data_IF_175046537227
#
_entry.id   IF_175046537227
#
_cell.length_a   1.000
_cell.length_b   1.000
_cell.length_c   1.000
_cell.angle_alpha   90.00
_cell.angle_beta   90.00
_cell.angle_gamma   90.00
#
_symmetry.space_group_name_H-M   'P 1'
#
loop_
_entity.id
_entity.type
_entity.pdbx_description
1 polymer ?
#
# COMPACT_ATOMS: atom_id res chain seq x y z
N UNK A 1 23.88 16.67 -13.92
CA UNK A 1 25.13 15.09 -13.82
C UNK A 1 23.97 14.32 -13.75
N UNK A 2 23.83 13.06 -14.82
CA UNK A 2 22.56 12.09 -14.97
C UNK A 2 23.64 11.04 -14.51
N UNK A 3 23.51 10.53 -13.59
CA UNK A 3 23.89 9.15 -12.99
C UNK A 3 23.44 8.07 -13.92
N UNK A 4 24.44 6.91 -14.34
CA UNK A 4 24.38 5.81 -14.49
C UNK A 4 23.70 4.97 -13.50
N UNK A 5 22.87 3.87 -13.67
CA UNK A 5 22.54 3.12 -13.10
C UNK A 5 23.58 2.17 -12.61
N UNK A 6 23.84 2.62 -11.19
CA UNK A 6 25.08 1.37 -10.86
C UNK A 6 25.01 0.32 -10.05
N UNK A 7 25.16 -0.43 -11.15
CA UNK A 7 24.74 -2.13 -10.91
C UNK A 7 24.79 -2.90 -9.74
N UNK A 8 23.49 -3.66 -9.18
CA UNK A 8 23.94 -3.94 -7.70
C UNK A 8 22.77 -5.17 -8.06
N UNK A 9 23.15 -6.15 -7.26
CA UNK A 9 22.35 -7.07 -7.01
C UNK A 9 21.37 -7.57 -5.86
N UNK A 10 21.78 -6.58 -4.80
CA UNK A 10 20.61 -6.41 -3.75
C UNK A 10 21.28 -5.02 -3.21
N UNK A 11 19.66 -4.88 -2.24
CA UNK A 11 19.64 -3.48 -2.09
C UNK A 11 20.47 -3.59 -0.60
N UNK A 12 21.21 -2.02 -0.61
CA UNK A 12 21.99 -1.67 0.48
C UNK A 12 21.17 -1.49 2.02
N UNK A 13 19.78 -1.45 2.09
CA UNK A 13 18.73 -1.41 3.10
C UNK A 13 17.91 -2.11 2.94
N UNK A 14 17.15 -2.91 3.90
CA UNK A 14 16.06 -3.24 3.73
C UNK A 14 15.35 -2.89 4.77
N UNK A 15 14.15 -2.88 3.72
CA UNK A 15 12.47 -1.89 4.68
C UNK A 15 12.23 -3.13 6.09
N UNK A 16 11.67 -2.19 6.81
CA UNK A 16 10.74 -3.02 7.56
C UNK A 16 9.26 -2.63 7.60
N UNK A 17 8.30 -4.41 7.33
CA UNK A 17 7.16 -4.42 7.02
C UNK A 17 6.38 -3.51 8.28
N UNK A 18 7.01 -3.40 9.38
CA UNK A 18 6.44 -2.80 10.73
C UNK A 18 6.04 -1.55 10.21
N UNK A 19 6.92 -0.63 9.93
CA UNK A 19 6.96 0.69 9.66
C UNK A 19 6.05 0.89 8.29
N UNK A 20 5.76 -0.02 7.37
CA UNK A 20 4.80 0.65 6.26
C UNK A 20 3.18 -0.03 6.69
N UNK A 21 3.18 -0.95 7.80
CA UNK A 21 2.22 -1.54 8.26
C UNK A 21 1.56 -0.10 9.22
N UNK A 22 2.07 0.35 10.14
CA UNK A 22 2.16 2.01 10.56
C UNK A 22 1.09 2.81 9.50
N UNK A 23 1.93 3.02 8.21
CA UNK A 23 1.78 4.33 7.57
C UNK A 23 0.64 3.98 7.29
N UNK A 24 0.24 2.58 6.50
CA UNK A 24 -1.21 1.94 6.09
C UNK A 24 -1.81 2.43 7.07
N UNK A 25 -2.21 1.82 8.33
CA UNK A 25 -2.76 2.36 8.95
C UNK A 25 -3.58 3.68 9.56
N UNK A 26 -2.05 4.53 9.73
CA UNK A 26 -2.65 6.00 9.64
C UNK A 26 -2.91 6.59 8.92
N UNK A 27 -2.96 6.31 7.30
CA UNK A 27 -3.19 6.61 6.19
C UNK A 27 -5.06 6.31 6.22
N UNK A 28 -5.03 5.39 6.62
CA UNK A 28 -6.20 4.56 6.40
C UNK A 28 -7.29 5.40 7.33
N UNK A 29 -6.77 5.27 8.58
CA UNK A 29 -7.35 6.20 9.56
C UNK A 29 -7.89 7.64 9.52
N UNK A 30 -6.82 8.65 8.75
CA UNK A 30 -6.76 10.01 8.56
C UNK A 30 -7.45 10.19 7.45
N UNK A 31 -7.51 9.27 6.31
CA UNK A 31 -8.31 9.93 5.06
C UNK A 31 -9.87 9.40 4.83
N UNK A 32 -9.84 8.13 5.40
CA UNK A 32 -11.28 7.42 5.35
C UNK A 32 -11.82 6.77 6.74
N UNK A 33 -11.29 6.88 7.80
CA UNK A 33 -12.43 6.62 9.01
C UNK A 33 -13.82 7.42 9.53
N UNK A 34 -13.65 9.01 8.90
CA UNK A 34 -14.69 9.84 8.91
C UNK A 34 -15.96 9.35 7.96
N UNK A 35 -15.85 8.73 7.14
CA UNK A 35 -16.88 7.81 5.97
C UNK A 35 -17.40 6.78 7.24
N UNK A 36 -18.92 6.42 7.12
CA UNK A 36 -19.47 5.44 7.77
C UNK A 36 -20.33 5.20 6.93
N UNK A 37 -20.82 5.64 6.00
CA UNK A 37 -21.98 5.18 4.79
C UNK A 37 -21.12 4.85 3.40
N UNK A 38 -21.42 3.89 2.78
CA UNK A 38 -20.74 3.22 1.16
C UNK A 38 -21.35 4.83 0.83
N UNK A 39 -20.56 5.22 0.00
CA UNK A 39 -21.02 5.80 -1.29
C UNK A 39 -20.03 5.29 -2.21
N UNK A 40 -19.89 4.64 -3.78
CA UNK A 40 -18.73 4.46 -4.32
C UNK A 40 -18.30 5.55 -5.23
N UNK A 41 -18.34 7.03 -5.41
CA UNK A 41 -17.79 7.76 -6.07
C UNK A 41 -17.25 8.64 -4.91
N UNK A 42 -17.22 9.06 -3.87
CA UNK A 42 -16.76 9.14 -2.77
C UNK A 42 -15.13 8.55 -2.28
N UNK A 43 -15.65 7.55 -1.83
CA UNK A 43 -15.30 6.08 -1.54
C UNK A 43 -13.95 6.17 -2.77
N UNK A 44 -13.90 6.09 -3.79
CA UNK A 44 -13.32 5.98 -4.89
C UNK A 44 -12.29 7.19 -4.87
N UNK A 45 -12.68 8.34 -4.91
CA UNK A 45 -11.57 9.17 -4.99
C UNK A 45 -10.77 9.17 -3.33
N UNK A 46 -11.82 8.78 -1.94
CA UNK A 46 -11.31 9.32 -0.81
C UNK A 46 -9.59 7.94 -1.09
N UNK A 47 -10.24 6.59 -1.65
CA UNK A 47 -8.95 5.62 -1.47
C UNK A 47 -7.62 5.88 -2.73
N UNK A 48 -8.19 6.73 -3.68
CA UNK A 48 -7.06 7.24 -4.81
C UNK A 48 -6.30 8.28 -4.10
N UNK A 49 -6.88 8.97 -3.45
CA UNK A 49 -6.15 9.96 -2.40
C UNK A 49 -4.76 9.58 -0.87
N UNK A 50 -6.01 7.99 -0.85
CA UNK A 50 -5.01 7.21 0.05
C UNK A 50 -4.41 6.72 -0.16
N UNK A 51 -4.18 6.22 -1.49
CA UNK A 51 -3.16 5.31 -2.10
C UNK A 51 -1.77 6.13 -2.53
N UNK A 52 -2.03 7.44 -2.90
CA UNK A 52 -1.18 8.56 -3.36
C UNK A 52 -0.26 8.88 -2.09
N UNK A 53 -1.00 8.88 -1.21
CA UNK A 53 -0.02 9.93 0.27
C UNK A 53 0.61 8.41 1.11
N UNK A 54 -0.13 7.12 0.89
CA UNK A 54 0.49 6.00 1.32
C UNK A 54 1.69 5.80 0.92
N UNK A 55 2.12 5.72 -0.68
CA UNK A 55 3.21 5.79 -1.78
C UNK A 55 3.92 6.76 -1.49
N UNK A 56 3.74 8.27 -0.92
CA UNK A 56 4.63 8.71 -0.80
C UNK A 56 5.02 8.81 0.38
N UNK A 57 4.06 8.77 1.86
CA UNK A 57 4.94 8.24 2.76
C UNK A 57 5.86 7.21 3.48
N UNK A 58 5.32 6.22 1.96
CA UNK A 58 6.77 5.16 2.26
C UNK A 58 7.86 5.45 1.72
N UNK A 59 7.73 6.31 0.65
CA UNK A 59 9.01 6.71 0.06
C UNK A 59 10.10 7.47 1.05
N UNK A 60 9.38 8.50 1.60
CA UNK A 60 9.92 8.81 2.29
C UNK A 60 10.98 8.21 3.71
N UNK A 61 10.31 7.16 3.75
CA UNK A 61 11.25 6.25 4.35
C UNK A 61 12.34 6.06 4.01
N UNK A 62 13.37 5.87 3.06
CA UNK A 62 14.19 6.35 2.05
C UNK A 62 15.01 5.09 1.92
N UNK A 63 13.80 4.11 1.62
CA UNK A 63 14.11 3.12 1.14
C UNK A 63 14.75 3.07 -0.41
N UNK A 64 16.15 2.88 -0.63
CA UNK A 64 16.56 3.21 -1.91
C UNK A 64 16.71 1.94 -2.83
N UNK A 65 16.55 2.16 -4.21
CA UNK A 65 16.53 0.49 -4.87
C UNK A 65 14.80 0.09 -5.10
N UNK A 66 13.90 0.28 -4.47
CA UNK A 66 12.55 -0.16 -4.39
C UNK A 66 11.64 0.88 -5.65
N UNK A 67 10.92 -0.21 -6.16
CA UNK A 67 9.69 0.69 -6.63
C UNK A 67 8.63 -0.23 -5.73
N UNK A 68 8.05 1.10 -5.38
CA UNK A 68 7.01 1.14 -4.48
C UNK A 68 5.37 0.86 -5.25
N UNK A 69 4.56 0.52 -5.07
CA UNK A 69 2.87 0.03 -5.91
C UNK A 69 2.16 0.01 -4.46
N UNK A 70 0.99 0.71 -4.66
CA UNK A 70 0.18 0.94 -3.71
C UNK A 70 -1.25 0.69 -4.18
N UNK A 71 -2.05 -0.08 -3.56
CA UNK A 71 -3.43 -0.52 -3.80
C UNK A 71 -4.22 -0.51 -2.59
N UNK A 72 -5.86 0.20 -2.72
CA UNK A 72 -6.66 0.66 -1.68
C UNK A 72 -7.94 0.02 -2.43
N UNK A 73 -9.02 -0.76 -1.80
CA UNK A 73 -9.83 -1.56 -2.32
C UNK A 73 -11.04 -1.08 -0.98
N UNK A 74 -11.72 -0.21 -1.41
CA UNK A 74 -12.87 -0.46 -0.54
C UNK A 74 -14.08 -1.37 -0.84
N UNK A 75 -14.78 -1.93 -0.27
CA UNK A 75 -16.13 -2.62 -0.54
C UNK A 75 -17.05 -2.71 0.55
N UNK A 76 -17.94 -2.38 0.12
CA UNK A 76 -19.36 -2.36 0.90
C UNK A 76 -19.95 -3.55 1.61
N UNK A 77 -19.89 -3.56 3.29
CA UNK A 77 -20.50 -4.71 4.05
C UNK A 77 -22.05 -5.15 3.43
N UNK A 78 -21.97 -6.64 2.86
CA UNK A 78 -23.35 -7.09 2.39
C UNK A 78 -23.06 -8.30 2.36
N UNK A 79 -24.28 -9.08 2.03
CA UNK A 79 -24.59 -10.57 2.53
C UNK A 79 -23.22 -11.73 1.29
N UNK A 80 -22.07 -10.69 0.76
CA UNK A 80 -21.46 -11.25 0.54
C UNK A 80 -19.66 -11.29 1.18
N UNK A 81 -18.67 -12.36 0.42
CA UNK A 81 -17.66 -12.30 0.62
C UNK A 81 -16.13 -11.44 0.14
N UNK A 82 -15.72 -11.40 0.56
CA UNK A 82 -14.17 -10.77 -0.25
C UNK A 82 -13.32 -11.24 0.28
N UNK A 83 -12.79 -11.69 -0.81
CA UNK A 83 -11.32 -12.15 -0.95
C UNK A 83 -10.19 -11.19 -1.17
N UNK A 84 -9.09 -11.28 -1.14
CA UNK A 84 -8.02 -9.96 -1.90
C UNK A 84 -6.74 -11.06 -2.12
N UNK A 85 -6.66 -11.29 -3.04
CA UNK A 85 -4.92 -12.46 -3.46
C UNK A 85 -4.11 -11.89 -4.29
N UNK A 86 -3.41 -11.88 -4.32
CA UNK A 86 -2.33 -11.83 -5.52
C UNK A 86 -1.12 -12.59 -5.76
N UNK A 87 -0.84 -12.39 -7.30
CA UNK A 87 -0.01 -13.45 -7.60
C UNK A 87 1.30 -12.58 -8.13
N UNK A 88 2.73 -13.27 -8.15
CA UNK A 88 3.40 -12.60 -8.36
C UNK A 88 4.72 -13.48 -8.16
N UNK A 89 5.35 -12.92 -9.53
CA UNK A 89 6.67 -13.79 -9.47
C UNK A 89 7.87 -12.41 -9.59
N UNK A 90 8.33 -13.01 -8.39
CA UNK A 90 9.37 -12.05 -7.44
C UNK A 90 10.55 -12.47 -6.63
N UNK A 91 11.42 -11.68 -6.51
CA UNK A 91 12.37 -12.46 -5.69
C UNK A 91 12.14 -12.32 -4.39
N UNK A 92 12.02 -13.10 -4.02
CA UNK A 92 11.56 -14.22 -2.51
C UNK A 92 12.70 -13.49 -1.59
N UNK A 93 14.03 -13.05 -1.96
CA UNK A 93 15.07 -12.76 -0.81
C UNK A 93 14.77 -10.67 -0.89
N UNK A 94 14.13 -10.14 -1.94
CA UNK A 94 14.05 -8.41 -1.76
C UNK A 94 12.81 -8.14 -1.94
N UNK A 95 12.30 -8.83 -2.53
CA UNK A 95 10.42 -7.88 -2.75
C UNK A 95 9.90 -8.60 -1.64
N UNK A 96 8.67 -8.03 -1.41
CA UNK A 96 7.89 -8.15 -0.40
C UNK A 96 6.37 -7.18 -0.56
N UNK A 97 5.22 -7.42 0.36
CA UNK A 97 4.47 -6.80 0.47
C UNK A 97 3.57 -6.40 1.97
N UNK A 98 3.03 -5.30 1.85
CA UNK A 98 2.30 -5.61 3.65
C UNK A 98 0.51 -5.08 3.05
N UNK A 99 0.15 -5.59 3.83
CA UNK A 99 -1.24 -5.67 3.70
C UNK A 99 -2.02 -5.33 4.95
N UNK A 100 -2.93 -4.47 4.88
CA UNK A 100 -3.93 -3.96 6.55
C UNK A 100 -5.33 -3.67 5.86
N UNK A 101 -6.27 -4.73 6.88
CA UNK A 101 -7.39 -4.76 6.61
C UNK A 101 -7.87 -3.65 7.64
N UNK A 102 -8.95 -2.75 7.29
CA UNK A 102 -9.78 -1.66 8.50
C UNK A 102 -11.08 -1.90 8.17
N UNK A 103 -12.32 -1.98 9.19
CA UNK A 103 -13.67 -2.42 8.99
C UNK A 103 -14.11 -1.15 9.61
N UNK A 104 -15.17 -0.12 8.83
CA UNK A 104 -15.58 0.75 8.59
C UNK A 104 -17.07 1.15 8.52
N UNK A 105 -18.06 0.98 9.95
CA UNK A 105 -19.29 1.43 8.99
C UNK A 105 -19.46 0.24 9.07
N UNK A 106 -20.41 0.71 7.36
CA UNK A 106 -21.51 -0.22 6.17
C UNK A 106 -19.92 -0.69 5.37
N UNK A 107 -18.85 -0.94 5.44
CA UNK A 107 -17.62 -1.17 4.77
C UNK A 107 -16.61 -1.65 4.96
N UNK A 108 -15.90 -2.23 4.65
CA UNK A 108 -14.11 -2.97 4.68
C UNK A 108 -12.90 -2.22 3.61
N UNK A 109 -11.91 -1.98 4.27
CA UNK A 109 -11.15 -1.23 3.49
C UNK A 109 -10.13 -2.03 3.39
N UNK A 110 -9.33 -2.16 2.47
CA UNK A 110 -7.67 -3.10 2.15
C UNK A 110 -6.87 -2.15 1.27
N UNK A 111 -5.65 -1.44 2.51
CA UNK A 111 -4.81 -0.87 1.70
C UNK A 111 -3.62 -2.11 1.60
N UNK A 112 -3.01 -2.37 0.58
CA UNK A 112 -1.90 -3.18 0.20
C UNK A 112 -0.59 -2.56 -0.10
N UNK A 113 0.26 -2.43 0.15
CA UNK A 113 2.09 -1.72 -0.57
C UNK A 113 2.57 -3.15 -1.09
N UNK A 114 3.03 -2.60 -2.16
CA UNK A 114 4.04 -3.75 -2.57
C UNK A 114 5.52 -3.44 -3.09
N UNK A 115 6.59 -3.86 -2.08
CA UNK A 115 8.11 -3.13 -2.85
C UNK A 115 8.52 -4.06 -3.13
N UNK A 116 9.24 -3.74 -4.76
CA UNK A 116 9.71 -4.71 -5.52
C UNK A 116 11.33 -3.52 -5.64
N UNK A 117 12.35 -4.70 -5.81
CA UNK A 117 13.57 -4.07 -6.33
C UNK A 117 13.73 -3.62 -7.24
N UNK A 118 14.33 -2.50 -7.45
CA UNK A 118 14.76 -1.59 -8.85
C UNK A 118 16.14 -1.65 -9.17
N UNK A 119 16.95 -2.51 -9.83
CA UNK A 119 18.06 -2.72 -10.22
C UNK A 119 18.33 -1.59 -10.53
#
# INVERSE_FOLDING_TARGET
VKYENTYKMSPDVKFRKSSIRSIISEVLEEKIKSITTYDSSVLGGKCKLACDVVKERVKQLNITRYKIIASVIAAQKGSQSMVVTSRCLWDQKNDNYVSVKVELGEFYVVGTVYVVYAE
#
